data_IF_724610948898
#
_entry.id   IF_724610948898
#
_cell.length_a   1.000
_cell.length_b   1.000
_cell.length_c   1.000
_cell.angle_alpha   90.00
_cell.angle_beta   90.00
_cell.angle_gamma   90.00
#
_symmetry.space_group_name_H-M   'P 1'
#
loop_
_entity.id
_entity.type
_entity.pdbx_description
1 polymer ?
#
# COMPACT_ATOMS: atom_id res chain seq x y z
N UNK A 1 88.18 -27.98 -9.98
CA UNK A 1 87.30 -26.88 -10.69
C UNK A 1 86.02 -27.19 -10.50
N UNK A 2 85.12 -26.65 -9.80
CA UNK A 2 83.63 -27.20 -10.10
C UNK A 2 83.12 -25.65 -9.60
N UNK A 3 82.21 -25.57 -10.85
CA UNK A 3 81.42 -24.24 -10.85
C UNK A 3 79.91 -24.15 -10.22
N UNK A 4 79.29 -23.48 -9.20
CA UNK A 4 78.03 -23.69 -8.72
C UNK A 4 77.63 -21.85 -9.23
N UNK A 5 76.91 -21.99 -10.35
CA UNK A 5 76.47 -20.64 -10.75
C UNK A 5 74.81 -20.47 -11.70
N UNK A 6 74.30 -21.77 -11.21
CA UNK A 6 73.31 -22.33 -11.85
C UNK A 6 71.93 -22.43 -10.85
N UNK A 7 71.94 -21.93 -9.70
CA UNK A 7 70.26 -22.22 -8.83
C UNK A 7 69.63 -21.00 -8.45
N UNK A 8 69.94 -19.39 -8.53
CA UNK A 8 69.38 -18.63 -8.52
C UNK A 8 67.95 -17.96 -9.58
N UNK A 9 68.63 -18.42 -10.88
CA UNK A 9 67.49 -17.49 -11.72
C UNK A 9 65.97 -17.98 -12.00
N UNK A 10 65.82 -19.51 -11.36
CA UNK A 10 64.45 -20.36 -11.25
C UNK A 10 63.38 -20.19 -10.22
N UNK A 11 64.03 -19.37 -9.12
CA UNK A 11 62.80 -19.20 -7.86
C UNK A 11 62.61 -17.48 -7.89
N UNK A 12 62.92 -17.01 -9.05
CA UNK A 12 62.04 -15.79 -9.09
C UNK A 12 60.87 -15.10 -10.30
N UNK A 13 60.89 -16.43 -11.01
CA UNK A 13 59.41 -16.73 -12.26
C UNK A 13 58.74 -17.42 -11.77
N UNK A 14 58.63 -18.53 -10.78
CA UNK A 14 57.49 -18.83 -9.78
C UNK A 14 56.54 -17.86 -8.67
N UNK A 15 57.17 -16.52 -8.19
CA UNK A 15 56.75 -16.10 -7.40
C UNK A 15 55.70 -14.70 -8.24
N UNK A 16 55.81 -14.58 -9.04
CA UNK A 16 54.82 -13.83 -10.10
C UNK A 16 53.98 -14.14 -10.64
N UNK A 17 52.75 -15.37 -10.59
CA UNK A 17 52.18 -16.06 -10.98
C UNK A 17 50.71 -16.22 -10.00
N UNK A 18 51.06 -15.40 -8.71
CA UNK A 18 50.10 -16.02 -7.62
C UNK A 18 49.05 -15.15 -7.29
N UNK A 19 49.34 -13.39 -7.70
CA UNK A 19 48.57 -12.49 -7.05
C UNK A 19 47.86 -11.50 -8.53
N UNK A 20 47.48 -12.10 -9.35
CA UNK A 20 46.50 -11.68 -10.35
C UNK A 20 45.30 -12.11 -9.95
N UNK A 21 44.96 -12.27 -9.00
CA UNK A 21 43.06 -12.82 -8.37
C UNK A 21 42.65 -11.54 -8.97
N UNK A 22 41.91 -11.64 -9.93
CA UNK A 22 40.62 -10.43 -10.66
C UNK A 22 40.07 -10.90 -9.81
N UNK A 23 40.22 -9.06 -8.69
CA UNK A 23 38.61 -8.53 -8.45
C UNK A 23 37.78 -8.30 -9.10
N UNK A 24 37.29 -9.35 -9.65
CA UNK A 24 35.93 -8.88 -10.66
C UNK A 24 35.40 -7.57 -9.90
N UNK A 25 35.24 -5.99 -9.86
CA UNK A 25 34.79 -5.49 -9.24
C UNK A 25 33.39 -5.82 -9.86
N UNK A 26 32.38 -6.17 -9.39
CA UNK A 26 30.90 -6.34 -9.86
C UNK A 26 30.76 -5.13 -9.77
N UNK A 27 30.42 -4.75 -10.98
CA UNK A 27 29.90 -2.93 -10.66
C UNK A 27 28.67 -2.98 -10.40
N UNK A 28 27.86 -2.94 -8.98
CA UNK A 28 27.55 -2.62 -8.05
C UNK A 28 26.11 -2.03 -8.88
N UNK A 29 25.25 -2.28 -10.10
CA UNK A 29 24.67 -1.24 -10.07
C UNK A 29 23.64 -0.52 -8.93
N UNK A 30 24.04 1.09 -9.05
CA UNK A 30 23.99 1.64 -8.02
C UNK A 30 21.90 1.61 -7.96
N UNK A 31 21.47 1.74 -6.69
CA UNK A 31 19.95 0.97 -6.58
C UNK A 31 18.98 2.51 -7.30
N UNK A 32 18.11 2.25 -7.22
CA UNK A 32 17.22 3.23 -7.82
C UNK A 32 17.02 3.66 -6.56
N UNK A 33 16.17 4.87 -6.90
CA UNK A 33 15.05 5.19 -5.65
C UNK A 33 14.27 5.69 -6.11
N UNK A 34 12.91 5.92 -5.32
CA UNK A 34 11.48 6.18 -6.00
C UNK A 34 10.38 7.43 -4.97
N UNK A 35 10.21 8.17 -5.89
CA UNK A 35 9.14 8.74 -5.28
C UNK A 35 8.04 8.62 -5.62
N UNK A 36 6.65 8.54 -4.97
CA UNK A 36 5.39 7.78 -5.29
C UNK A 36 4.41 8.72 -4.81
N UNK A 37 4.08 9.57 -5.74
CA UNK A 37 2.65 10.55 -5.45
C UNK A 37 1.47 10.02 -6.01
N UNK A 38 0.64 10.29 -4.65
CA UNK A 38 -0.87 9.94 -4.75
C UNK A 38 -1.91 10.91 -4.28
N UNK A 39 -2.24 11.90 -5.57
CA UNK A 39 -2.74 13.16 -5.30
C UNK A 39 -4.63 12.81 -5.65
N UNK A 40 -5.46 12.66 -4.48
CA UNK A 40 -6.87 12.65 -5.29
C UNK A 40 -7.76 13.57 -5.76
N UNK A 41 -8.27 13.77 -6.77
CA UNK A 41 -8.64 15.13 -7.53
C UNK A 41 -10.18 14.38 -8.36
N UNK A 42 -10.62 15.56 -9.06
CA UNK A 42 -11.42 15.42 -10.12
C UNK A 42 -10.84 14.67 -11.39
N UNK A 43 -11.32 13.07 -11.70
CA UNK A 43 -10.70 12.35 -12.64
C UNK A 43 -9.41 11.62 -12.44
N UNK A 44 -9.19 11.65 -10.97
CA UNK A 44 -7.93 10.74 -10.45
C UNK A 44 -8.43 10.40 -8.86
N UNK A 45 -9.61 9.73 -8.70
CA UNK A 45 -10.51 9.44 -7.95
C UNK A 45 -9.85 8.25 -6.96
N UNK A 46 -9.08 7.16 -7.65
CA UNK A 46 -7.83 6.26 -7.00
C UNK A 46 -6.98 6.26 -7.05
N UNK A 47 -6.10 7.82 -7.26
CA UNK A 47 -5.35 8.10 -7.03
C UNK A 47 -4.30 7.98 -5.73
N UNK A 48 -4.93 8.04 -4.47
CA UNK A 48 -4.97 7.55 -3.54
C UNK A 48 -4.62 6.10 -3.34
N UNK A 49 -4.81 5.15 -3.53
CA UNK A 49 -5.24 3.37 -4.16
C UNK A 49 -4.21 3.27 -5.13
N UNK A 50 -3.77 3.73 -5.75
CA UNK A 50 -2.96 3.96 -7.05
C UNK A 50 -1.41 4.10 -6.55
N UNK A 51 -1.73 4.92 -6.18
CA UNK A 51 0.30 5.33 -5.42
C UNK A 51 0.56 4.38 -3.82
N UNK A 52 -0.39 3.43 -3.25
CA UNK A 52 0.08 2.94 -2.32
C UNK A 52 0.33 1.07 -3.30
N UNK A 53 -1.11 0.91 -3.65
CA UNK A 53 -0.05 -0.12 -5.03
C UNK A 53 1.32 -0.54 -5.80
N UNK A 54 1.45 0.92 -6.36
CA UNK A 54 2.69 1.04 -7.15
C UNK A 54 3.70 1.29 -5.94
N UNK A 55 3.48 1.66 -4.63
CA UNK A 55 4.64 1.55 -4.06
C UNK A 55 4.80 0.20 -3.49
N UNK A 56 3.77 -0.58 -3.40
CA UNK A 56 3.98 -1.93 -3.45
C UNK A 56 5.15 -2.44 -4.08
N UNK A 57 4.32 -2.29 -4.90
CA UNK A 57 5.27 -3.11 -6.47
C UNK A 57 6.45 -2.87 -6.33
N UNK A 58 6.84 -1.69 -6.70
CA UNK A 58 8.38 -0.83 -6.22
C UNK A 58 8.89 -1.84 -5.12
N UNK A 59 8.81 -1.48 -4.30
CA UNK A 59 8.93 -2.38 -2.80
C UNK A 59 9.24 -4.03 -3.30
N UNK A 60 8.13 -4.71 -3.85
CA UNK A 60 8.41 -5.79 -4.29
C UNK A 60 9.25 -5.91 -5.22
N UNK A 61 9.63 -5.37 -6.19
CA UNK A 61 10.67 -5.73 -7.23
C UNK A 61 11.46 -4.55 -6.47
N UNK A 62 12.22 -4.50 -4.97
CA UNK A 62 13.33 -4.46 -4.59
C UNK A 62 13.51 -2.96 -4.72
N UNK A 63 12.71 -1.79 -4.69
CA UNK A 63 13.18 -0.26 -4.57
C UNK A 63 13.05 -0.37 -2.90
N UNK A 64 14.20 -0.23 -2.31
CA UNK A 64 13.93 -0.08 -0.44
C UNK A 64 13.80 1.21 0.04
N UNK A 65 14.32 2.34 -0.86
CA UNK A 65 14.90 3.57 -0.74
C UNK A 65 13.74 4.20 -1.52
N UNK A 66 12.04 4.28 -0.59
CA UNK A 66 11.28 4.82 -2.02
C UNK A 66 9.98 6.02 -0.69
N UNK A 67 10.09 6.88 -0.97
CA UNK A 67 9.23 7.99 -0.14
C UNK A 67 7.49 7.90 -1.17
N UNK A 68 6.53 7.55 -0.73
CA UNK A 68 4.81 7.54 -0.50
C UNK A 68 4.60 8.55 -0.19
N UNK A 69 4.25 9.83 -1.11
CA UNK A 69 3.64 11.16 -0.74
C UNK A 69 2.11 11.08 -1.31
N UNK A 70 1.13 10.99 -0.18
CA UNK A 70 -0.25 10.74 -0.34
C UNK A 70 -0.83 12.16 0.06
N UNK A 71 -1.74 12.56 -0.64
CA UNK A 71 -2.44 14.40 -0.49
C UNK A 71 -1.76 15.10 0.32
N UNK A 72 -0.12 15.14 -0.39
CA UNK A 72 0.26 15.79 0.28
C UNK A 72 0.40 17.10 -0.63
N UNK A 73 0.90 18.79 0.12
CA UNK A 73 0.37 19.96 -0.87
C UNK A 73 1.93 19.59 -1.47
N UNK A 74 1.60 20.83 -2.67
CA UNK A 74 3.15 21.11 -3.23
C UNK A 74 4.46 21.21 -3.07
N UNK A 75 4.26 21.79 -1.53
CA UNK A 75 6.13 22.39 -1.17
C UNK A 75 6.35 21.09 -0.90
N UNK A 76 6.06 19.79 -0.37
CA UNK A 76 6.35 18.83 0.33
C UNK A 76 6.59 17.35 -0.52
N UNK A 77 6.22 17.72 -1.99
CA UNK A 77 6.53 16.99 -3.00
C UNK A 77 7.69 17.51 -3.34
N UNK A 78 7.71 18.73 -3.43
CA UNK A 78 9.12 19.57 -4.05
C UNK A 78 10.24 19.29 -3.28
N UNK A 79 10.21 19.49 -1.70
CA UNK A 79 10.74 18.66 -0.51
C UNK A 79 11.51 17.29 -0.82
N UNK A 80 10.93 16.45 -1.12
CA UNK A 80 10.80 14.95 -1.16
C UNK A 80 11.63 14.93 -2.69
N UNK A 81 11.33 15.69 -3.92
CA UNK A 81 11.88 15.47 -5.03
C UNK A 81 13.46 15.89 -4.93
N UNK A 82 13.58 17.24 -3.98
CA UNK A 82 14.81 17.89 -3.48
C UNK A 82 16.05 17.05 -2.83
N UNK A 83 15.22 15.97 -2.14
CA UNK A 83 15.58 14.69 -1.11
C UNK A 83 16.94 13.73 -2.08
N UNK A 84 16.37 13.74 -3.22
CA UNK A 84 17.03 13.01 -3.90
C UNK A 84 18.03 13.71 -4.88
N UNK A 85 18.79 14.65 -4.32
CA UNK A 85 19.85 15.04 -4.58
C UNK A 85 20.80 14.22 -4.68
N UNK A 86 22.06 14.16 -5.98
CA UNK A 86 23.11 13.60 -5.93
C UNK A 86 22.83 11.85 -6.20
N UNK A 87 21.01 11.32 -6.20
CA UNK A 87 21.02 10.25 -6.98
C UNK A 87 21.04 9.78 -8.27
N UNK A 88 21.56 9.39 -8.67
CA UNK A 88 22.41 8.57 -10.29
C UNK A 88 20.75 8.28 -10.96
N UNK A 89 20.04 7.60 -10.71
CA UNK A 89 18.89 7.20 -10.98
C UNK A 89 17.52 7.05 -10.15
N UNK A 90 16.43 7.84 -10.59
CA UNK A 90 15.16 7.67 -9.70
C UNK A 90 14.29 7.50 -10.60
N UNK A 91 13.27 6.64 -9.92
CA UNK A 91 12.17 6.58 -10.49
C UNK A 91 11.03 7.34 -9.34
N UNK A 92 10.34 8.17 -10.70
CA UNK A 92 8.85 8.82 -10.01
C UNK A 92 7.63 8.39 -10.77
N UNK A 93 6.93 7.75 -9.56
CA UNK A 93 5.69 7.30 -9.91
C UNK A 93 4.40 8.60 -9.47
N UNK A 94 3.51 8.78 -10.62
CA UNK A 94 2.08 10.02 -10.30
C UNK A 94 1.09 9.13 -10.83
N UNK A 95 0.24 9.77 -9.46
CA UNK A 95 -1.15 9.13 -9.61
C UNK A 95 -1.90 10.65 -8.82
N UNK A 96 -1.78 11.39 -9.92
CA UNK A 96 -3.01 12.40 -9.71
C UNK A 96 -3.43 13.28 -11.20
N UNK A 97 -4.46 14.33 -10.99
CA UNK A 97 -5.34 14.91 -12.25
C UNK A 97 -3.91 16.26 -12.66
N UNK A 98 -4.29 15.60 -13.95
CA UNK A 98 -3.66 16.98 -14.91
C UNK A 98 -4.70 17.80 -15.35
N UNK A 99 -3.87 19.11 -15.18
CA UNK A 99 -4.11 20.47 -15.81
C UNK A 99 -4.52 20.31 -17.48
N UNK A 100 -5.28 21.30 -17.68
CA UNK A 100 -5.96 21.60 -18.65
C UNK A 100 -4.88 21.55 -19.87
N UNK A 101 -3.42 21.72 -19.57
CA UNK A 101 -2.21 21.98 -20.64
C UNK A 101 -1.70 20.56 -20.78
N UNK A 102 -2.17 19.61 -20.06
CA UNK A 102 -1.55 18.10 -19.60
C UNK A 102 -0.41 18.02 -19.41
N UNK A 103 0.57 19.17 -19.05
CA UNK A 103 1.79 19.13 -18.82
C UNK A 103 2.24 19.07 -17.06
N UNK A 104 1.04 19.68 -16.48
CA UNK A 104 1.30 20.01 -14.88
C UNK A 104 0.28 19.27 -14.51
N UNK A 105 0.81 18.53 -13.23
CA UNK A 105 0.08 17.77 -12.16
C UNK A 105 -0.90 18.56 -11.26
N UNK A 106 -2.27 18.75 -10.83
CA UNK A 106 -2.43 19.24 -9.96
C UNK A 106 -2.83 18.69 -8.94
N UNK A 107 -1.72 19.75 -7.45
CA UNK A 107 -1.50 19.41 -6.51
C UNK A 107 -2.47 20.45 -5.57
N UNK A 108 -2.36 19.89 -4.31
CA UNK A 108 -3.32 20.89 -3.07
C UNK A 108 -1.83 21.73 -3.10
N UNK A 109 -2.09 23.26 -3.26
CA UNK A 109 -1.29 24.70 -3.24
C UNK A 109 -0.80 24.40 -4.73
N UNK A 110 -1.08 24.58 -5.61
CA UNK A 110 -0.84 24.67 -6.79
C UNK A 110 -0.53 23.61 -7.98
N UNK A 111 -0.61 23.90 -9.07
CA UNK A 111 0.24 22.82 -9.69
C UNK A 111 1.93 22.71 -9.97
N UNK A 112 2.30 21.94 -10.48
CA UNK A 112 3.72 20.94 -10.80
C UNK A 112 3.43 20.62 -12.21
N UNK A 113 4.82 21.38 -12.71
CA UNK A 113 4.73 20.72 -14.24
C UNK A 113 5.57 20.06 -14.55
N UNK A 114 5.42 18.88 -14.84
CA UNK A 114 6.14 17.58 -15.05
C UNK A 114 7.59 17.86 -15.65
N UNK A 115 7.77 18.67 -16.45
CA UNK A 115 8.91 20.06 -16.74
C UNK A 115 9.99 19.40 -15.71
N UNK A 116 9.18 20.64 -14.94
CA UNK A 116 9.75 20.62 -13.75
C UNK A 116 10.69 19.90 -12.62
N UNK A 117 9.99 18.99 -12.59
CA UNK A 117 10.39 17.73 -11.93
C UNK A 117 11.78 17.05 -12.48
N UNK A 118 11.15 16.61 -13.40
CA UNK A 118 12.97 15.92 -13.94
C UNK A 118 14.17 17.28 -14.58
N UNK A 119 13.73 18.76 -14.45
CA UNK A 119 14.48 19.47 -14.54
C UNK A 119 15.52 19.64 -13.16
N UNK A 120 14.33 20.02 -12.15
CA UNK A 120 15.08 19.92 -11.19
C UNK A 120 16.02 18.40 -10.18
N UNK A 121 15.76 17.35 -10.91
CA UNK A 121 16.44 16.11 -10.86
C UNK A 121 17.47 16.10 -11.51
N UNK A 122 17.40 16.66 -12.65
CA UNK A 122 18.94 16.31 -13.73
C UNK A 122 19.67 17.84 -13.19
N UNK A 123 19.13 19.22 -12.39
CA UNK A 123 20.33 19.89 -12.29
C UNK A 123 20.81 19.38 -10.74
N UNK A 124 20.37 18.52 -9.72
CA UNK A 124 20.89 17.86 -8.61
C UNK A 124 21.41 16.87 -9.09
N UNK A 125 21.59 16.51 -10.24
CA UNK A 125 23.02 15.32 -10.99
C UNK A 125 22.23 14.07 -10.94
N UNK A 126 20.57 13.66 -10.79
CA UNK A 126 20.08 12.52 -11.60
C UNK A 126 20.54 12.40 -12.89
N UNK A 127 21.06 11.23 -13.48
CA UNK A 127 21.63 10.89 -15.06
C UNK A 127 20.48 10.36 -16.25
N UNK A 128 19.82 9.22 -14.62
CA UNK A 128 18.25 8.38 -15.85
C UNK A 128 17.20 8.66 -14.57
N UNK A 129 15.78 9.01 -15.28
CA UNK A 129 14.69 9.34 -14.73
C UNK A 129 14.11 8.22 -15.57
N UNK A 130 13.14 7.52 -14.74
CA UNK A 130 11.33 6.87 -14.58
C UNK A 130 10.53 7.79 -14.67
N UNK A 131 9.72 7.90 -15.44
CA UNK A 131 8.38 9.11 -15.08
C UNK A 131 7.22 8.24 -15.23
N UNK A 132 6.90 7.99 -14.60
CA UNK A 132 5.83 6.68 -14.44
C UNK A 132 4.15 7.73 -13.69
N UNK A 133 2.97 7.84 -15.10
CA UNK A 133 2.64 8.95 -14.68
C UNK A 133 0.90 7.63 -14.63
N UNK A 134 0.17 7.85 -14.20
CA UNK A 134 -1.28 7.31 -13.77
C UNK A 134 -2.53 8.23 -14.09
N UNK A 135 -2.32 8.92 -15.56
CA UNK A 135 -2.99 9.94 -15.78
C UNK A 135 -4.67 9.10 -16.32
N UNK A 136 -5.63 8.96 -15.57
CA UNK A 136 -7.02 8.84 -15.84
C UNK A 136 -8.07 9.83 -16.12
N UNK A 137 -7.40 10.95 -16.66
CA UNK A 137 -8.16 12.26 -16.80
C UNK A 137 -9.25 11.90 -17.87
N UNK A 138 -10.39 12.71 -17.89
CA UNK A 138 -11.28 12.69 -18.15
C UNK A 138 -11.47 12.48 -19.93
N UNK A 139 -12.71 12.56 -20.92
CA UNK A 139 -12.63 12.71 -22.01
C UNK A 139 -12.30 13.34 -22.62
N UNK A 140 -12.34 15.29 -22.16
CA UNK A 140 -11.83 16.36 -22.14
C UNK A 140 -10.55 17.03 -22.46
N UNK A 141 -9.84 16.32 -21.22
CA UNK A 141 -8.11 16.62 -21.05
C UNK A 141 -7.41 16.57 -22.59
N UNK A 142 -6.57 17.47 -22.73
CA UNK A 142 -5.07 17.73 -23.51
C UNK A 142 -4.71 16.69 -23.78
N UNK A 143 -4.63 15.63 -22.86
CA UNK A 143 -4.26 14.20 -22.36
C UNK A 143 -2.65 14.57 -22.27
N UNK A 144 -1.98 13.27 -21.65
CA UNK A 144 -0.18 13.54 -21.20
C UNK A 144 0.38 14.16 -22.31
N UNK A 145 1.11 15.37 -21.72
CA UNK A 145 1.84 16.01 -22.93
C UNK A 145 3.45 16.52 -21.92
N UNK A 146 4.69 16.11 -22.09
CA UNK A 146 5.67 16.15 -21.64
C UNK A 146 6.54 16.93 -22.62
N UNK A 147 6.95 18.32 -22.26
CA UNK A 147 8.15 19.45 -22.39
C UNK A 147 9.25 18.48 -23.02
N UNK A 148 10.44 19.55 -23.33
CA UNK A 148 11.62 19.02 -24.50
C UNK A 148 12.54 18.26 -23.02
N UNK A 149 13.50 17.00 -23.11
CA UNK A 149 13.74 16.56 -22.24
C UNK A 149 15.46 17.25 -21.96
N UNK A 150 15.74 17.75 -21.22
CA UNK A 150 17.00 18.00 -20.73
C UNK A 150 18.31 16.89 -21.10
N UNK A 151 18.76 18.07 -21.62
CA UNK A 151 19.96 17.26 -22.01
C UNK A 151 21.05 16.17 -21.66
N UNK A 152 20.87 16.05 -20.21
CA UNK A 152 22.02 15.60 -19.35
C UNK A 152 21.34 14.30 -18.86
N UNK A 153 19.95 14.17 -19.01
CA UNK A 153 18.93 12.95 -18.42
C UNK A 153 18.78 12.02 -19.44
N UNK A 154 19.28 10.81 -19.51
CA UNK A 154 17.94 9.80 -19.89
C UNK A 154 16.81 9.41 -19.17
N UNK A 155 16.15 9.93 -20.23
CA UNK A 155 14.39 9.76 -19.62
C UNK A 155 13.83 9.37 -20.01
N UNK A 156 12.93 8.01 -19.78
CA UNK A 156 12.11 7.26 -19.93
C UNK A 156 10.45 7.57 -19.14
N UNK A 157 9.62 7.64 -20.47
CA UNK A 157 8.34 7.96 -19.56
C UNK A 157 7.45 7.03 -20.07
N UNK A 158 6.38 6.24 -19.14
CA UNK A 158 5.34 5.77 -19.22
C UNK A 158 3.89 6.40 -19.02
N UNK A 159 3.03 6.06 -19.12
CA UNK A 159 1.64 6.67 -18.93
C UNK A 159 0.52 5.41 -19.24
N UNK A 160 -0.83 5.26 -18.26
CA UNK A 160 -1.67 4.33 -18.75
C UNK A 160 -2.43 4.86 -19.69
N UNK A 161 -2.40 6.30 -20.41
CA UNK A 161 -2.77 6.68 -21.26
C UNK A 161 -2.18 7.59 -22.15
N UNK A 162 -1.61 7.66 -23.26
CA UNK A 162 -0.78 8.29 -24.12
C UNK A 162 -1.88 9.81 -24.41
N UNK A 163 -1.14 10.72 -25.49
CA UNK A 163 -1.72 11.93 -25.66
C UNK A 163 -3.15 11.90 -26.05
N UNK A 164 -4.42 12.34 -25.95
CA UNK A 164 -6.16 12.13 -26.34
C UNK A 164 -6.28 10.72 -26.02
N UNK A 165 -5.32 9.88 -24.98
CA UNK A 165 -6.28 8.74 -24.64
C UNK A 165 -7.10 8.89 -23.75
N UNK A 166 -8.18 7.74 -23.48
CA UNK A 166 -8.64 7.79 -22.04
C UNK A 166 -7.72 6.45 -21.92
N UNK A 167 -7.83 6.60 -20.00
CA UNK A 167 -7.56 5.28 -19.15
C UNK A 167 -8.15 4.01 -19.66
N UNK A 168 -7.32 2.84 -19.79
CA UNK A 168 -7.90 1.17 -20.18
C UNK A 168 -9.15 1.35 -18.77
N UNK A 169 -10.38 0.85 -18.64
CA UNK A 169 -10.66 0.05 -17.54
C UNK A 169 -9.70 -0.55 -16.41
N UNK A 170 -10.44 -1.41 -15.85
CA UNK A 170 -9.59 -1.35 -15.01
C UNK A 170 -8.47 -2.77 -14.93
N UNK A 171 -8.74 -3.71 -16.41
CA UNK A 171 -7.92 -4.28 -16.83
C UNK A 171 -6.65 -3.17 -17.59
N UNK A 172 -5.23 -2.74 -17.12
CA UNK A 172 -4.72 -2.56 -17.93
C UNK A 172 -3.74 -1.15 -17.52
N UNK A 173 -4.62 -0.60 -16.11
CA UNK A 173 -3.44 0.30 -15.45
C UNK A 173 -2.46 0.30 -15.05
N UNK A 174 -1.40 1.39 -15.09
CA UNK A 174 -0.15 1.45 -14.97
C UNK A 174 0.67 0.89 -13.79
N UNK A 175 -0.69 1.04 -12.93
CA UNK A 175 -0.54 0.35 -11.16
C UNK A 175 -0.04 -1.10 -11.55
N UNK A 176 -1.53 -1.74 -12.27
CA UNK A 176 -1.50 -3.06 -12.17
C UNK A 176 -0.40 -3.95 -13.13
N UNK A 177 0.46 -3.28 -14.06
CA UNK A 177 1.60 -3.78 -14.89
C UNK A 177 2.81 -3.49 -13.98
N UNK A 178 2.84 -2.41 -13.39
CA UNK A 178 4.13 -2.22 -11.93
C UNK A 178 3.35 -3.55 -11.40
N UNK A 179 2.98 -3.74 -10.76
CA UNK A 179 2.43 -4.76 -9.77
C UNK A 179 3.35 -6.41 -10.90
N UNK A 180 2.86 -6.57 -12.16
CA UNK A 180 3.25 -7.81 -12.47
C UNK A 180 5.04 -7.31 -13.30
N UNK A 181 5.72 -6.27 -12.84
CA UNK A 181 6.64 -5.83 -13.26
C UNK A 181 7.58 -6.70 -12.34
N UNK A 182 7.31 -6.82 -10.69
CA UNK A 182 8.23 -7.20 -9.72
C UNK A 182 8.11 -8.35 -9.73
N UNK A 183 7.50 -9.17 -10.10
CA UNK A 183 7.53 -10.53 -10.80
C UNK A 183 8.36 -11.30 -12.00
N UNK A 184 8.69 -10.09 -12.48
CA UNK A 184 9.97 -10.12 -13.39
C UNK A 184 11.29 -9.69 -13.82
N UNK A 185 11.68 -9.79 -12.79
CA UNK A 185 12.87 -8.96 -12.07
C UNK A 185 13.91 -8.97 -13.69
N UNK A 186 14.99 -7.81 -13.39
CA UNK A 186 15.97 -7.84 -14.10
C UNK A 186 15.46 -7.68 -15.60
N UNK A 187 14.27 -7.39 -16.00
CA UNK A 187 13.72 -7.30 -17.00
C UNK A 187 13.69 -5.08 -17.19
N UNK A 188 14.33 -4.75 -18.78
CA UNK A 188 14.20 -3.31 -18.88
C UNK A 188 12.68 -2.87 -19.06
N UNK A 189 12.34 -1.50 -17.97
CA UNK A 189 11.07 -1.14 -18.12
C UNK A 189 10.23 -0.92 -18.82
N UNK A 190 10.72 -0.75 -20.43
CA UNK A 190 9.63 -0.89 -21.26
C UNK A 190 9.31 -1.66 -22.05
N UNK A 191 10.19 -3.30 -21.37
CA UNK A 191 9.70 -4.50 -21.88
C UNK A 191 8.14 -4.76 -20.89
N UNK A 192 8.90 -4.12 -19.54
CA UNK A 192 8.02 -4.60 -17.95
C UNK A 192 6.45 -3.91 -18.29
N UNK A 193 7.02 -2.66 -18.52
CA UNK A 193 5.16 -1.77 -18.94
C UNK A 193 4.72 -2.09 -20.37
N UNK A 194 5.43 -2.74 -21.26
CA UNK A 194 4.72 -3.22 -22.82
C UNK A 194 3.46 -3.55 -22.42
N UNK A 195 3.00 -1.98 -22.58
CA UNK A 195 0.70 -1.93 -23.31
C UNK A 195 0.69 -1.02 -22.75
N UNK A 196 1.89 -0.04 -21.68
CA UNK A 196 1.21 1.42 -21.45
C UNK A 196 1.65 2.17 -22.86
N UNK A 197 1.32 3.26 -22.70
CA UNK A 197 1.77 4.25 -23.86
C UNK A 197 3.37 4.84 -23.53
N UNK A 198 3.92 4.63 -23.83
CA UNK A 198 5.58 4.89 -23.71
C UNK A 198 6.36 6.24 -24.89
N UNK A 199 7.13 6.92 -23.78
CA UNK A 199 8.10 7.47 -24.68
C UNK A 199 9.35 7.33 -24.66
N UNK A 200 10.73 8.09 -25.51
CA UNK A 200 11.53 7.47 -25.88
C UNK A 200 12.47 6.27 -24.96
N UNK A 201 12.00 5.17 -25.62
CA UNK A 201 11.89 3.67 -25.20
C UNK A 201 13.67 3.25 -25.51
N UNK A 202 14.70 3.47 -26.27
CA UNK A 202 15.46 3.93 -26.66
C UNK A 202 16.55 3.56 -25.45
N UNK A 203 16.11 4.58 -24.53
CA UNK A 203 17.10 5.04 -23.41
C UNK A 203 16.01 3.91 -22.39
N UNK A 204 15.09 3.76 -22.42
CA UNK A 204 14.49 2.62 -21.36
C UNK A 204 14.90 0.96 -21.76
N UNK A 205 15.66 0.52 -22.80
CA UNK A 205 16.52 -0.15 -22.92
C UNK A 205 17.36 -0.91 -22.04
N UNK A 206 17.90 0.01 -22.07
CA UNK A 206 19.27 -0.12 -20.62
C UNK A 206 18.97 -0.07 -18.94
N UNK A 207 17.11 1.08 -18.80
CA UNK A 207 16.78 0.70 -17.26
C UNK A 207 16.29 -0.59 -17.03
N UNK A 208 16.66 -1.00 -15.76
CA UNK A 208 16.38 -2.07 -15.30
C UNK A 208 15.68 -2.17 -13.29
N UNK A 209 14.99 -0.79 -12.95
CA UNK A 209 14.76 -0.47 -11.95
C UNK A 209 14.41 -1.38 -10.76
N UNK A 210 14.08 -2.90 -11.26
CA UNK A 210 14.01 -4.14 -10.82
C UNK A 210 15.05 -5.25 -10.27
N UNK A 211 15.09 -5.75 -9.56
CA UNK A 211 16.06 -6.60 -9.17
C UNK A 211 15.64 -7.59 -8.84
N UNK A 212 16.14 -8.88 -9.00
CA UNK A 212 16.18 -10.23 -8.66
C UNK A 212 16.28 -10.04 -6.92
N UNK A 213 15.40 -10.61 -6.11
CA UNK A 213 16.29 -11.09 -4.72
C UNK A 213 17.24 -11.42 -4.70
N UNK A 214 18.19 -11.50 -3.36
CA UNK A 214 19.26 -11.98 -3.73
C UNK A 214 19.29 -12.88 -3.73
N UNK A 215 19.75 -13.88 -4.26
CA UNK A 215 19.52 -15.60 -4.53
C UNK A 215 19.76 -15.61 -3.53
N UNK A 216 19.52 -16.20 -1.79
CA UNK A 216 19.61 -16.68 -0.74
C UNK A 216 20.42 -17.71 -1.12
N UNK A 217 21.90 -17.88 -1.15
CA UNK A 217 22.75 -19.09 -1.35
C UNK A 217 21.72 -20.16 -0.57
N UNK A 218 20.82 -21.09 -0.98
CA UNK A 218 20.48 -21.83 -0.25
C UNK A 218 21.78 -23.16 0.39
N UNK A 219 21.57 -22.61 1.69
CA UNK A 219 22.90 -22.77 2.82
C UNK A 219 23.61 -24.07 2.39
N UNK A 220 24.65 -23.80 1.56
CA UNK A 220 25.41 -25.00 1.20
C UNK A 220 25.21 -26.05 2.38
N UNK A 221 25.09 -27.07 1.62
CA UNK A 221 25.15 -28.20 3.28
C UNK A 221 26.25 -28.35 3.97
N UNK A 222 26.65 -27.63 4.52
CA UNK A 222 27.77 -27.97 5.48
C UNK A 222 27.10 -28.32 6.57
N UNK A 223 27.24 -29.48 6.72
CA UNK A 223 26.25 -30.11 8.30
C UNK A 223 28.17 -29.82 9.17
N UNK A 224 27.80 -28.48 10.04
CA UNK A 224 28.27 -28.81 11.45
C UNK A 224 26.67 -27.85 12.57
N UNK A 225 26.32 -28.88 12.65
CA UNK A 225 25.32 -28.94 13.44
C UNK A 225 25.94 -28.35 14.88
N UNK A 226 25.21 -27.16 15.72
CA UNK A 226 25.91 -26.81 16.50
C UNK A 226 27.33 -25.63 16.15
N UNK A 227 27.06 -24.24 16.25
CA UNK A 227 27.82 -22.99 16.77
C UNK A 227 27.08 -22.71 17.78
N UNK A 228 28.17 -22.31 19.00
CA UNK A 228 27.96 -21.46 20.00
C UNK A 228 28.62 -20.21 19.56
N UNK A 229 27.31 -19.34 20.26
CA UNK A 229 28.12 -17.93 19.59
C UNK A 229 28.53 -17.59 21.21
N UNK A 230 29.33 -17.08 21.40
CA UNK A 230 29.42 -16.23 22.86
C UNK A 230 28.08 -15.36 23.28
N UNK A 231 28.02 -15.41 24.38
CA UNK A 231 26.64 -15.38 25.23
C UNK A 231 25.18 -15.85 24.40
N UNK A 232 25.17 -16.73 25.51
CA UNK A 232 24.00 -17.88 25.66
C UNK A 232 22.56 -18.12 25.00
N UNK A 233 22.81 -18.17 23.71
CA UNK A 233 22.01 -18.47 22.45
C UNK A 233 22.49 -19.30 21.69
N UNK A 234 21.66 -20.67 21.88
CA UNK A 234 21.52 -22.34 21.60
C UNK A 234 20.81 -21.78 20.38
N UNK A 235 20.86 -21.84 19.15
CA UNK A 235 20.29 -21.79 17.84
C UNK A 235 20.36 -23.05 17.28
N UNK A 236 19.35 -23.91 17.25
CA UNK A 236 19.04 -25.39 16.49
C UNK A 236 18.43 -25.10 15.73
N UNK A 237 19.07 -25.09 14.63
CA UNK A 237 18.00 -25.45 13.09
C UNK A 237 17.22 -26.48 12.96
N UNK A 238 16.25 -27.06 12.45
CA UNK A 238 15.72 -28.38 12.56
C UNK A 238 16.47 -29.05 11.14
N UNK A 239 16.70 -29.96 11.11
CA UNK A 239 17.38 -30.80 10.35
C UNK A 239 16.32 -31.30 9.33
N UNK A 240 16.14 -30.36 8.62
CA UNK A 240 15.03 -31.27 7.22
C UNK A 240 15.86 -32.28 6.53
N UNK A 241 15.31 -33.69 6.97
CA UNK A 241 15.79 -35.32 6.07
C UNK A 241 15.40 -35.15 4.69
N UNK A 242 16.38 -35.25 3.70
CA UNK A 242 16.27 -35.24 2.43
C UNK A 242 15.14 -36.15 2.18
N UNK A 243 14.33 -36.40 1.32
CA UNK A 243 12.92 -37.21 0.42
C UNK A 243 13.90 -38.01 0.00
N UNK A 244 14.84 -38.59 0.07
CA UNK A 244 15.58 -39.22 -0.93
C UNK A 244 15.99 -40.72 -0.06
N UNK A 245 15.48 -41.10 1.14
CA UNK A 245 15.89 -42.60 1.91
C UNK A 245 14.22 -42.96 2.21
N UNK A 246 13.56 -43.16 1.03
CA UNK A 246 12.91 -44.51 0.61
C UNK A 246 13.85 -45.82 0.55
N UNK A 247 13.95 -46.54 1.58
CA UNK A 247 14.79 -47.43 1.73
C UNK A 247 13.42 -48.55 1.58
N UNK A 248 13.31 -49.57 0.59
CA UNK A 248 12.87 -50.74 0.07
C UNK A 248 12.60 -51.61 0.87
N UNK A 249 11.45 -51.33 1.83
CA UNK A 249 11.16 -52.83 2.63
C UNK A 249 10.81 -53.71 2.07
N UNK A 250 12.20 -55.10 1.59
CA UNK A 250 11.59 -56.42 1.57
C UNK A 250 10.42 -57.29 2.79
N UNK A 251 9.43 -58.09 2.07
CA UNK A 251 8.68 -58.91 3.17
C UNK A 251 9.40 -59.97 3.46
N UNK A 252 9.85 -59.78 4.95
CA UNK A 252 9.83 -61.29 5.40
C UNK A 252 9.09 -62.22 5.01
N UNK A 253 9.24 -63.23 4.61
CA UNK A 253 8.08 -64.77 4.85
C UNK A 253 8.62 -65.15 6.49
N UNK A 254 7.30 -64.93 6.83
CA UNK A 254 6.92 -66.28 8.25
C UNK A 254 6.02 -66.99 7.87
N UNK A 255 6.17 -68.48 8.36
CA UNK A 255 5.33 -69.46 8.41
C UNK A 255 4.39 -69.64 9.35
N UNK A 256 3.45 -70.12 8.72
CA UNK A 256 2.04 -70.30 9.63
C UNK A 256 2.59 -71.74 10.55
N UNK A 257 1.52 -72.34 11.40
CA UNK A 257 -0.02 -71.91 11.49
C UNK A 257 -0.82 -71.40 13.13
N UNK A 258 -2.26 -71.65 12.74
CA UNK A 258 -3.31 -71.56 13.87
C UNK A 258 -4.10 -70.76 14.09
N UNK A 259 -4.71 -69.95 14.10
CA UNK A 259 -6.37 -70.32 14.22
C UNK A 259 -6.98 -69.32 13.56
N UNK A 260 -8.16 -69.69 13.13
CA UNK A 260 -9.37 -69.64 12.62
C UNK A 260 -10.12 -68.47 13.40
N UNK A 261 -10.51 -67.17 12.98
CA UNK A 261 -11.87 -66.36 13.22
C UNK A 261 -12.37 -65.74 11.65
N UNK A 262 -13.26 -65.90 11.38
CA UNK A 262 -13.90 -65.25 10.32
C UNK A 262 -14.39 -64.02 10.45
N UNK A 263 -14.76 -62.82 10.11
CA UNK A 263 -15.44 -61.49 10.11
C UNK A 263 -15.03 -61.10 8.81
N UNK A 264 -16.44 -61.42 7.55
CA UNK A 264 -16.39 -60.44 6.43
C UNK A 264 -16.59 -59.00 7.14
N UNK A 265 -15.34 -58.05 6.45
CA UNK A 265 -15.84 -56.91 6.00
C UNK A 265 -15.35 -56.31 4.54
N UNK A 266 -16.41 -55.63 3.82
CA UNK A 266 -15.96 -55.16 2.87
C UNK A 266 -14.77 -54.17 2.74
N UNK A 267 -13.82 -54.08 1.67
CA UNK A 267 -13.14 -52.89 1.06
C UNK A 267 -13.60 -51.63 0.21
N UNK A 268 -13.73 -50.66 0.98
CA UNK A 268 -13.96 -49.56 0.74
C UNK A 268 -12.57 -48.47 0.54
N UNK A 269 -11.96 -47.90 -0.58
CA UNK A 269 -10.71 -47.14 -0.55
C UNK A 269 -10.97 -45.96 0.04
N UNK A 270 -10.30 -45.91 1.27
CA UNK A 270 -10.10 -44.96 2.34
C UNK A 270 -8.85 -44.29 2.09
N UNK A 271 -8.82 -42.89 1.81
CA UNK A 271 -8.36 -41.75 1.72
C UNK A 271 -7.41 -42.00 3.75
N UNK A 272 -6.30 -41.94 3.41
CA UNK A 272 -5.38 -41.74 4.90
C UNK A 272 -5.48 -40.58 5.43
N UNK A 273 -6.60 -40.12 6.77
CA UNK A 273 -6.58 -39.32 6.85
C UNK A 273 -5.66 -39.64 8.29
N UNK A 274 -4.66 -39.01 8.11
CA UNK A 274 -3.79 -38.90 9.52
C UNK A 274 -4.26 -37.52 10.08
N UNK A 275 -5.33 -38.81 11.48
CA UNK A 275 -5.34 -37.89 12.58
C UNK A 275 -4.21 -38.11 13.35
N UNK A 276 -3.63 -36.46 13.71
CA UNK A 276 -2.65 -36.42 14.67
C UNK A 276 -3.16 -36.48 15.95
N UNK A 277 -3.22 -37.16 16.75
CA UNK A 277 -3.52 -37.43 18.27
C UNK A 277 -2.37 -37.14 19.20
N UNK A 278 -3.27 -35.31 20.19
CA UNK A 278 -2.40 -34.69 21.31
C UNK A 278 -1.53 -35.61 21.60
N UNK A 279 -0.29 -35.46 21.59
CA UNK A 279 0.54 -36.48 22.84
C UNK A 279 -0.42 -36.48 24.14
N UNK A 280 -0.09 -37.44 25.07
CA UNK A 280 -0.78 -38.05 26.42
C UNK A 280 -0.32 -36.77 27.12
N UNK A 281 -0.75 -36.34 27.97
CA UNK A 281 -0.93 -35.48 29.05
C UNK A 281 0.36 -35.66 29.86
N UNK A 282 0.35 -36.89 30.01
CA UNK A 282 1.54 -37.46 30.98
C UNK A 282 2.86 -37.35 30.85
N UNK A 283 3.10 -36.32 29.26
CA UNK A 283 4.17 -35.86 29.01
C UNK A 283 4.45 -34.30 29.20
N UNK A 284 3.38 -33.33 29.73
CA UNK A 284 3.71 -32.10 30.22
C UNK A 284 3.80 -32.09 31.92
N UNK A 285 4.04 -32.90 32.27
CA UNK A 285 5.01 -32.83 33.53
C UNK A 285 5.52 -31.63 33.56
N UNK A 286 5.24 -30.76 34.03
CA UNK A 286 6.49 -29.05 34.33
C UNK A 286 7.36 -30.26 35.03
N UNK A 287 8.61 -29.71 34.64
CA UNK A 287 10.07 -30.09 35.73
C UNK A 287 9.72 -29.14 36.93
N UNK A 288 9.81 -30.07 38.13
CA UNK A 288 10.03 -28.71 39.46
C UNK A 288 10.89 -27.79 39.21
N UNK A 289 10.25 -26.75 38.88
CA UNK A 289 11.29 -25.56 39.11
C UNK A 289 12.29 -25.16 40.70
N UNK A 290 13.04 -25.35 40.08
CA UNK A 290 14.11 -25.16 41.16
C UNK A 290 14.38 -23.23 41.49
N UNK A 291 13.98 -23.41 43.08
CA UNK A 291 13.68 -21.61 44.08
C UNK A 291 14.85 -20.81 43.36
N UNK A 292 14.72 -19.69 42.90
CA UNK A 292 15.82 -18.81 42.55
C UNK A 292 16.34 -18.33 41.11
N UNK A 293 15.33 -19.00 40.31
CA UNK A 293 15.70 -18.69 38.99
C UNK A 293 14.13 -17.80 38.38
N UNK A 294 14.65 -16.83 37.32
CA UNK A 294 13.60 -16.15 37.12
C UNK A 294 12.96 -16.38 36.08
N UNK A 295 11.70 -16.06 36.21
CA UNK A 295 10.14 -16.75 35.27
C UNK A 295 10.84 -16.74 34.15
N UNK A 296 10.97 -18.12 33.31
CA UNK A 296 11.04 -18.05 31.79
C UNK A 296 9.79 -17.18 31.14
N UNK A 297 9.75 -16.31 30.50
CA UNK A 297 9.14 -15.81 29.54
C UNK A 297 9.05 -16.65 28.17
N UNK A 298 7.55 -17.20 28.04
CA UNK A 298 7.23 -18.16 27.26
C UNK A 298 6.85 -17.00 26.06
N UNK A 299 8.02 -16.96 25.02
CA UNK A 299 7.95 -16.69 23.54
C UNK A 299 6.80 -17.75 22.56
N UNK A 300 5.82 -17.30 23.01
CA UNK A 300 4.65 -17.95 21.85
C UNK A 300 5.53 -18.26 20.27
N UNK A 301 5.84 -18.82 19.58
CA UNK A 301 6.33 -18.78 18.03
C UNK A 301 5.60 -18.22 17.15
N UNK A 302 5.71 -17.74 15.71
CA UNK A 302 5.31 -17.63 15.02
C UNK A 302 5.11 -18.69 14.42
N UNK A 303 4.89 -19.20 13.40
CA UNK A 303 4.68 -20.24 12.86
C UNK A 303 4.73 -19.70 11.37
N UNK A 304 6.24 -20.48 10.66
CA UNK A 304 6.29 -20.38 9.40
C UNK A 304 5.85 -21.42 8.82
N UNK A 305 5.72 -21.69 7.38
CA UNK A 305 6.03 -20.72 6.44
C UNK A 305 5.25 -21.73 5.44
N UNK A 306 3.79 -21.72 4.98
CA UNK A 306 3.74 -22.45 4.00
C UNK A 306 2.91 -20.89 3.13
N UNK A 307 3.39 -21.50 1.79
CA UNK A 307 3.14 -20.56 0.73
C UNK A 307 1.37 -19.55 0.87
N UNK A 308 1.64 -18.18 1.48
CA UNK A 308 0.19 -17.69 1.19
C UNK A 308 0.70 -16.51 0.29
N UNK A 309 0.88 -16.85 -0.85
CA UNK A 309 0.34 -16.24 -2.12
C UNK A 309 -0.77 -15.37 -2.10
N UNK A 310 -1.27 -14.38 -2.11
CA UNK A 310 -2.35 -13.64 -1.67
C UNK A 310 -2.92 -13.81 -0.22
N UNK A 311 -2.12 -13.57 0.54
CA UNK A 311 -2.55 -12.97 1.35
C UNK A 311 -2.72 -11.37 1.59
N UNK A 312 -3.94 -11.18 1.30
CA UNK A 312 -4.24 -10.17 0.85
C UNK A 312 -4.95 -9.39 2.16
N UNK A 313 -3.51 -8.09 2.22
CA UNK A 313 -3.11 -7.70 3.92
C UNK A 313 -4.67 -7.36 4.29
N UNK A 314 -5.08 -7.55 5.47
CA UNK A 314 -6.27 -8.05 6.11
C UNK A 314 -6.39 -6.66 7.19
N UNK A 315 -7.00 -5.26 5.78
CA UNK A 315 -6.46 -4.21 6.79
C UNK A 315 -8.06 -3.46 7.23
N UNK A 316 -8.08 -2.45 8.02
CA UNK A 316 -9.32 -1.99 7.99
C UNK A 316 -10.44 -1.79 6.81
N UNK A 317 -9.01 -1.31 5.59
CA UNK A 317 -10.44 -0.40 4.55
C UNK A 317 -10.41 -1.17 3.57
N UNK A 318 -9.58 -2.64 3.53
CA UNK A 318 -10.39 -3.90 2.93
C UNK A 318 -11.26 -4.27 3.71
N UNK A 319 -12.23 -4.58 2.71
CA UNK A 319 -13.81 -4.67 3.31
C UNK A 319 -14.03 -6.31 2.98
N UNK A 320 -13.37 -6.32 1.55
CA UNK A 320 -13.32 -7.83 1.10
C UNK A 320 -12.84 -8.65 1.83
N UNK A 321 -11.33 -8.27 2.22
CA UNK A 321 -10.87 -9.38 2.81
C UNK A 321 -11.60 -9.37 4.57
N UNK A 322 -11.61 -8.65 5.15
CA UNK A 322 -12.24 -8.48 6.58
C UNK A 322 -13.88 -9.47 5.96
N UNK A 323 -14.55 -9.29 5.37
CA UNK A 323 -15.69 -10.09 5.08
C UNK A 323 -15.54 -11.39 4.65
N UNK A 324 -14.46 -11.67 4.07
CA UNK A 324 -13.97 -13.04 3.62
C UNK A 324 -13.82 -14.11 4.71
N UNK A 325 -12.48 -13.09 5.29
CA UNK A 325 -12.16 -13.86 7.12
C UNK A 325 -13.54 -14.08 7.80
N UNK A 326 -14.41 -13.23 8.45
CA UNK A 326 -15.49 -12.94 8.87
C UNK A 326 -16.35 -14.48 8.37
N UNK A 327 -16.78 -14.61 7.40
CA UNK A 327 -17.72 -15.73 6.87
C UNK A 327 -16.53 -17.24 6.83
N UNK A 328 -15.31 -17.18 6.83
CA UNK A 328 -14.79 -18.50 6.55
C UNK A 328 -14.16 -18.83 8.12
N UNK A 329 -13.86 -17.89 9.09
CA UNK A 329 -13.33 -18.02 10.35
C UNK A 329 -13.70 -17.28 11.43
N UNK A 330 -15.69 -16.79 11.45
CA UNK A 330 -15.82 -15.78 12.24
C UNK A 330 -15.06 -15.97 13.93
N UNK A 331 -14.73 -16.87 14.49
CA UNK A 331 -14.20 -17.02 16.13
C UNK A 331 -12.82 -15.72 15.91
N UNK A 332 -11.62 -16.95 14.47
CA UNK A 332 -10.39 -16.08 14.34
C UNK A 332 -10.82 -14.57 13.94
N UNK A 333 -11.88 -14.53 13.22
CA UNK A 333 -12.20 -12.67 13.30
C UNK A 333 -12.99 -12.07 14.20
N UNK A 334 -13.30 -12.26 14.76
CA UNK A 334 -13.57 -11.75 16.69
C UNK A 334 -12.93 -11.81 17.68
N UNK A 335 -11.65 -12.43 17.61
CA UNK A 335 -10.18 -12.37 17.91
C UNK A 335 -9.28 -11.42 17.41
N UNK A 336 -9.22 -11.39 16.37
CA UNK A 336 -8.40 -10.08 15.68
C UNK A 336 -8.78 -9.19 15.70
N UNK A 337 -10.25 -8.54 15.40
CA UNK A 337 -10.84 -7.66 15.88
C UNK A 337 -10.69 -6.87 17.38
N UNK A 338 -10.83 -8.06 18.58
CA UNK A 338 -10.95 -8.03 20.02
C UNK A 338 -9.56 -7.18 20.35
N UNK A 339 -8.39 -7.93 19.52
CA UNK A 339 -6.96 -7.80 19.39
C UNK A 339 -6.68 -6.67 18.98
N UNK A 340 -7.39 -5.51 18.06
CA UNK A 340 -7.06 -4.67 17.18
C UNK A 340 -6.35 -4.42 15.75
N UNK A 341 -6.13 -5.77 14.93
CA UNK A 341 -5.97 -5.87 14.13
C UNK A 341 -6.38 -5.06 12.96
N UNK A 342 -7.88 -4.77 13.22
CA UNK A 342 -8.53 -4.06 12.07
C UNK A 342 -8.55 -2.52 12.60
N UNK A 343 -7.92 -1.50 13.84
CA UNK A 343 -7.40 -0.58 13.82
C UNK A 343 -7.65 0.46 13.17
N UNK A 344 -8.51 1.17 12.92
CA UNK A 344 -8.03 2.82 11.64
C UNK A 344 -6.85 3.67 12.61
N UNK A 345 -6.16 4.09 11.63
CA UNK A 345 -5.05 5.07 12.49
C UNK A 345 -6.02 6.12 13.21
N UNK A 346 -5.67 6.53 13.98
CA UNK A 346 -6.19 7.47 14.77
C UNK A 346 -6.45 9.22 14.34
N UNK A 347 -6.04 9.17 13.27
CA UNK A 347 -7.01 10.18 12.48
C UNK A 347 -7.70 9.95 11.38
N UNK A 348 -8.37 8.71 11.45
CA UNK A 348 -8.94 7.99 10.54
C UNK A 348 -10.04 7.27 10.95
N UNK A 349 -10.03 7.14 12.44
CA UNK A 349 -11.39 6.11 13.04
C UNK A 349 -12.45 6.91 12.61
N UNK A 350 -12.83 8.18 12.76
CA UNK A 350 -14.19 8.81 12.36
C UNK A 350 -14.49 8.53 11.10
N UNK A 351 -13.58 8.69 9.67
CA UNK A 351 -13.97 8.33 8.93
C UNK A 351 -14.64 6.93 8.63
N UNK A 352 -13.63 5.68 8.94
CA UNK A 352 -14.08 4.47 9.01
C UNK A 352 -15.03 3.80 9.77
N UNK A 353 -15.49 4.36 10.97
CA UNK A 353 -16.80 4.47 11.37
C UNK A 353 -18.29 4.99 10.48
N UNK A 354 -18.34 6.21 9.91
CA UNK A 354 -18.92 6.78 9.39
C UNK A 354 -18.97 5.75 8.05
N UNK A 355 -18.07 5.63 7.61
CA UNK A 355 -17.96 4.30 6.15
C UNK A 355 -18.94 3.25 6.77
N UNK A 356 -18.70 2.20 7.87
CA UNK A 356 -19.32 1.24 8.21
C UNK A 356 -20.97 1.50 8.19
N UNK A 357 -20.99 2.96 8.78
CA UNK A 357 -22.51 2.86 9.47
C UNK A 357 -23.26 3.84 8.20
N UNK A 358 -22.85 3.72 7.38
CA UNK A 358 -23.23 4.26 6.11
C UNK A 358 -23.65 2.99 4.89
N UNK A 359 -22.88 2.18 5.06
CA UNK A 359 -22.90 0.87 4.23
C UNK A 359 -24.18 0.03 4.69
N UNK A 360 -24.13 0.19 6.08
CA UNK A 360 -25.09 -0.47 6.85
C UNK A 360 -26.81 0.45 6.86
N UNK A 361 -26.55 1.56 6.17
CA UNK A 361 -27.90 2.47 6.10
C UNK A 361 -28.05 3.31 7.06
N UNK A 362 -27.16 3.31 8.21
CA UNK A 362 -27.18 3.90 9.32
C UNK A 362 -26.87 5.58 9.76
N UNK A 363 -26.03 5.44 8.48
CA UNK A 363 -25.56 6.99 8.39
C UNK A 363 -25.61 7.44 7.02
N UNK A 364 -26.21 8.48 6.98
CA UNK A 364 -26.77 8.64 5.80
C UNK A 364 -27.01 10.03 5.40
N UNK A 365 -26.34 10.84 5.96
CA UNK A 365 -25.29 12.00 6.10
C UNK A 365 -23.76 11.85 4.91
N UNK A 366 -23.08 12.82 4.23
CA UNK A 366 -21.72 12.94 3.81
C UNK A 366 -20.86 11.95 4.55
N UNK A 367 -20.06 11.23 4.13
CA UNK A 367 -18.72 10.90 4.71
C UNK A 367 -17.95 11.83 4.59
N UNK A 368 -17.11 12.33 5.87
CA UNK A 368 -16.28 13.90 5.79
C UNK A 368 -15.15 13.68 6.75
N UNK A 369 -15.14 12.25 7.76
CA UNK A 369 -14.31 12.23 8.83
C UNK A 369 -14.59 13.20 10.29
N UNK A 370 -15.78 14.00 9.80
CA UNK A 370 -15.86 14.87 11.16
C UNK A 370 -17.21 14.37 11.73
N UNK A 371 -16.03 14.25 13.04
CA UNK A 371 -17.26 13.74 14.43
C UNK A 371 -18.77 14.78 15.01
N UNK A 372 -19.74 14.74 14.35
CA UNK A 372 -20.66 15.53 14.86
C UNK A 372 -22.08 14.33 15.12
N UNK A 373 -23.16 15.51 15.82
CA UNK A 373 -24.81 15.22 15.83
C UNK A 373 -25.15 13.70 14.92
N UNK A 374 -24.81 14.41 13.84
CA UNK A 374 -24.89 13.07 12.80
C UNK A 374 -24.55 12.07 12.78
N UNK A 375 -23.25 12.29 13.25
CA UNK A 375 -22.66 10.30 13.24
C UNK A 375 -23.13 9.78 14.82
N UNK A 376 -23.04 10.83 16.03
CA UNK A 376 -23.69 10.23 16.97
C UNK A 376 -25.13 9.53 17.15
N UNK A 377 -25.88 9.99 16.05
CA UNK A 377 -27.37 9.44 15.94
C UNK A 377 -27.30 8.58 15.11
N UNK A 378 -26.22 8.30 14.09
CA UNK A 378 -26.31 7.45 13.34
C UNK A 378 -25.85 5.59 14.37
N UNK A 379 -24.92 6.05 14.98
CA UNK A 379 -24.13 5.03 16.01
C UNK A 379 -25.59 4.58 16.74
N UNK A 380 -26.59 5.66 17.32
CA UNK A 380 -27.75 5.54 18.28
C UNK A 380 -28.52 4.63 17.71
N UNK A 381 -28.80 4.69 16.35
CA UNK A 381 -29.57 4.31 15.22
C UNK A 381 -29.21 2.64 14.98
N UNK A 382 -27.57 2.56 15.11
CA UNK A 382 -27.20 1.03 14.86
C UNK A 382 -27.36 0.56 16.04
N UNK A 383 -26.86 1.35 16.97
CA UNK A 383 -27.08 0.43 18.47
C UNK A 383 -28.92 0.37 18.55
N UNK A 384 -29.47 0.69 18.10
CA UNK A 384 -31.19 0.61 18.10
C UNK A 384 -31.26 -0.53 17.54
N UNK A 385 -31.05 -1.18 16.18
CA UNK A 385 -31.05 -2.98 15.87
C UNK A 385 -30.70 -3.78 16.44
N UNK A 386 -29.68 -3.39 17.55
CA UNK A 386 -29.35 -4.59 18.33
C UNK A 386 -29.23 -4.75 19.47
N UNK A 387 -30.33 -5.72 20.00
CA UNK A 387 -30.70 -6.29 21.27
C UNK A 387 -29.78 -6.77 22.29
N UNK A 388 -28.62 -7.06 21.80
CA UNK A 388 -27.42 -7.89 22.39
C UNK A 388 -26.43 -7.03 23.17
N UNK A 389 -26.26 -5.54 22.42
CA UNK A 389 -24.95 -4.53 22.90
C UNK A 389 -25.15 -3.58 22.56
N UNK A 390 -25.09 -2.76 24.12
CA UNK A 390 -24.96 -1.10 23.94
C UNK A 390 -23.85 -0.35 23.14
N UNK A 391 -23.35 0.74 23.10
CA UNK A 391 -22.46 1.60 22.67
C UNK A 391 -21.82 1.70 23.74
N UNK A 392 -20.32 1.45 23.54
CA UNK A 392 -19.10 1.60 24.79
C UNK A 392 -18.72 2.90 24.97
N UNK A 393 -19.20 3.89 23.86
CA UNK A 393 -19.23 5.32 23.36
C UNK A 393 -19.53 6.05 22.18
N UNK A 394 -20.29 6.71 22.57
CA UNK A 394 -20.69 8.06 21.05
C UNK A 394 -19.79 8.71 20.56
N UNK A 395 -18.80 8.73 21.18
CA UNK A 395 -17.04 9.35 20.33
C UNK A 395 -16.60 8.67 19.72
N UNK A 396 -15.70 8.75 18.10
CA UNK A 396 -15.01 8.36 17.93
C UNK A 396 -13.69 7.88 18.19
N UNK A 397 -13.65 6.65 18.63
CA UNK A 397 -13.23 5.67 19.08
C UNK A 397 -13.02 4.23 18.57
N UNK A 398 -11.70 3.61 18.48
CA UNK A 398 -11.33 2.24 17.61
C UNK A 398 -12.04 0.99 18.44
N UNK A 399 -12.57 1.15 19.93
CA UNK A 399 -13.09 0.27 20.34
C UNK A 399 -14.62 0.52 19.94
N UNK A 400 -15.45 1.27 19.58
CA UNK A 400 -16.47 1.38 19.20
C UNK A 400 -16.37 1.22 17.35
N UNK A 401 -15.44 1.18 16.90
CA UNK A 401 -15.45 0.65 14.90
C UNK A 401 -15.22 -0.63 15.48
N UNK A 402 -14.37 -1.74 15.93
CA UNK A 402 -14.78 -2.81 16.74
C UNK A 402 -15.92 -3.78 16.85
N UNK A 403 -16.36 -2.73 18.06
CA UNK A 403 -18.24 -3.05 18.10
C UNK A 403 -19.23 -3.03 16.45
N UNK A 404 -18.56 -2.46 15.73
CA UNK A 404 -19.02 -1.82 14.82
C UNK A 404 -18.92 -3.36 13.73
N UNK A 405 -17.85 -3.38 13.20
CA UNK A 405 -17.20 -4.72 12.36
C UNK A 405 -17.37 -5.87 12.71
N UNK A 406 -17.59 -6.21 14.39
CA UNK A 406 -18.18 -7.56 14.52
C UNK A 406 -19.33 -7.98 14.45
N UNK A 407 -20.11 -6.96 14.35
CA UNK A 407 -21.81 -6.94 13.89
C UNK A 407 -22.19 -6.16 12.67
N UNK A 408 -21.84 -6.56 11.11
CA UNK A 408 -21.93 -5.83 10.27
C UNK A 408 -23.12 -5.93 9.32
N UNK A 409 -23.77 -7.05 10.08
CA UNK A 409 -25.02 -7.25 9.28
C UNK A 409 -26.41 -6.30 9.23
N UNK A 410 -26.46 -5.49 10.69
CA UNK A 410 -27.45 -4.60 10.88
C UNK A 410 -27.62 -3.83 9.51
N UNK A 411 -28.76 -3.54 9.36
CA UNK A 411 -29.36 -2.48 8.46
C UNK A 411 -30.56 -2.13 9.34
N UNK A 412 -29.96 -0.19 8.90
CA UNK A 412 -31.25 0.37 9.80
C UNK A 412 -32.26 0.52 8.65
N UNK A 413 -33.48 0.90 8.98
CA UNK A 413 -34.30 1.24 7.85
C UNK A 413 -34.42 2.83 7.87
N UNK A 414 -34.80 2.36 6.75
CA UNK A 414 -35.26 4.14 6.06
C UNK A 414 -35.64 4.86 6.68
N UNK A 415 -35.35 6.37 7.42
CA UNK A 415 -36.24 6.96 8.00
C UNK A 415 -37.05 7.57 7.64
N UNK A 416 -38.57 7.25 8.42
CA UNK A 416 -39.97 7.46 7.75
C UNK A 416 -39.52 8.66 7.92
N UNK A 417 -40.03 9.57 7.02
CA UNK A 417 -40.27 11.67 6.95
C UNK A 417 -41.62 10.89 7.44
N UNK A 418 -41.04 11.95 8.95
CA UNK A 418 -42.34 12.37 9.61
C UNK A 418 -43.55 13.37 9.10
N UNK A 419 -44.68 12.94 9.04
CA UNK A 419 -45.64 13.79 8.36
C UNK A 419 -45.88 15.13 9.22
N UNK A 420 -45.39 16.37 8.27
CA UNK A 420 -45.02 17.21 8.14
C UNK A 420 -46.69 17.80 8.92
N UNK A 421 -46.27 17.84 10.35
CA UNK A 421 -47.59 18.58 11.05
C UNK A 421 -47.78 20.22 10.53
N UNK A 422 -48.87 20.65 9.34
CA UNK A 422 -49.16 21.68 9.04
C UNK A 422 -49.21 22.19 10.47
N UNK A 423 -48.30 23.29 10.93
CA UNK A 423 -48.60 24.21 11.58
C UNK A 423 -49.60 25.01 11.55
N UNK A 424 -50.79 24.76 11.88
CA UNK A 424 -52.11 26.07 11.33
C UNK A 424 -51.29 27.45 11.59
N UNK A 425 -51.04 28.26 11.12
CA UNK A 425 -51.10 29.26 11.11
C UNK A 425 -52.53 29.86 11.04
N UNK A 426 -52.85 30.15 12.44
CA UNK A 426 -53.67 31.01 12.58
C UNK A 426 -53.90 32.46 12.73
N UNK A 427 -53.05 33.17 11.52
CA UNK A 427 -52.88 34.43 11.52
C UNK A 427 -54.38 34.63 11.55
N UNK A 428 -54.50 36.24 13.28
CA UNK A 428 -55.84 36.89 13.10
C UNK A 428 -56.13 37.27 12.15
N UNK A 429 -57.43 37.70 11.96
CA UNK A 429 -57.62 38.41 10.95
C UNK A 429 -57.61 39.84 11.20
N UNK A 430 -56.64 40.75 9.98
CA UNK A 430 -56.46 42.38 10.35
C UNK A 430 -57.78 42.90 9.81
N UNK A 431 -57.93 43.95 11.36
CA UNK A 431 -59.15 44.06 11.06
C UNK A 431 -59.41 45.25 10.18
N UNK A 432 -59.99 45.90 9.42
CA UNK A 432 -59.87 46.99 8.29
C UNK A 432 -59.48 48.46 8.96
N UNK A 433 -58.61 48.40 8.63
CA UNK A 433 -57.31 49.71 8.58
C UNK A 433 -58.74 50.94 7.59
N UNK A 434 -58.86 51.81 8.34
CA UNK A 434 -59.83 53.25 7.15
C UNK A 434 -58.58 53.47 6.56
N UNK A 435 -58.95 53.77 5.32
CA UNK A 435 -58.45 54.59 4.45
C UNK A 435 -58.24 55.84 5.06
N UNK A 436 -57.18 56.46 5.44
CA UNK A 436 -56.30 57.69 5.41
C UNK A 436 -55.98 58.62 4.25
N UNK A 437 -56.09 59.84 3.62
CA UNK A 437 -55.95 60.41 2.60
C UNK A 437 -54.63 60.68 2.22
N UNK A 438 -54.61 60.99 1.05
CA UNK A 438 -53.08 61.20 0.49
C UNK A 438 -52.72 62.63 0.83
N UNK A 439 -51.81 62.34 1.62
CA UNK A 439 -50.93 63.71 1.37
C UNK A 439 -49.64 63.73 0.95
N UNK A 440 -49.20 65.69 0.27
CA UNK A 440 -48.47 65.44 -0.83
C UNK A 440 -47.32 65.70 -0.73
N UNK A 441 -46.82 65.04 -1.93
CA UNK A 441 -45.49 64.31 -2.25
C UNK A 441 -44.58 65.73 -2.22
N UNK A 442 -43.13 65.38 -1.53
CA UNK A 442 -42.43 66.21 -1.17
C UNK A 442 -40.94 65.33 -2.39
N UNK A 443 -40.51 66.58 -2.81
CA UNK A 443 -39.77 65.95 -4.35
C UNK A 443 -37.78 65.59 -3.39
N UNK A 444 -37.70 64.71 -4.29
CA UNK A 444 -36.39 64.48 -3.78
C UNK A 444 -35.46 63.98 -5.16
N UNK A 445 -33.98 64.50 -4.96
CA UNK A 445 -33.05 64.60 -5.67
C UNK A 445 -33.19 63.65 -6.57
N UNK A 446 -32.25 63.81 -7.86
CA UNK A 446 -31.62 62.78 -9.19
C UNK A 446 -30.66 62.46 -8.44
N UNK A 447 -30.39 61.29 -8.84
CA UNK A 447 -29.28 60.35 -8.53
C UNK A 447 -28.05 60.92 -9.93
N UNK A 448 -26.87 60.61 -9.45
CA UNK A 448 -25.32 60.84 -10.47
C UNK A 448 -25.19 60.13 -11.11
N UNK A 449 -24.96 59.90 -12.02
CA UNK A 449 -24.33 58.85 -13.37
C UNK A 449 -23.13 58.34 -12.59
N UNK A 450 -22.61 56.62 -13.05
CA UNK A 450 -21.87 55.99 -12.68
C UNK A 450 -20.29 56.18 -13.78
N UNK A 451 -19.68 56.57 -12.59
CA UNK A 451 -18.01 57.03 -13.57
C UNK A 451 -17.27 55.38 -14.02
N UNK A 452 -17.34 55.20 -15.02
CA UNK A 452 -16.00 54.49 -15.27
C UNK A 452 -14.83 54.84 -15.06
N UNK A 453 -14.26 53.76 -14.51
CA UNK A 453 -12.97 54.10 -14.15
C UNK A 453 -12.10 53.42 -15.00
N UNK A 454 -10.96 53.48 -15.61
CA UNK A 454 -10.06 52.81 -16.45
C UNK A 454 -8.99 53.02 -15.60
N UNK A 455 -8.78 51.33 -15.60
CA UNK A 455 -7.32 51.37 -14.67
C UNK A 455 -6.03 51.63 -15.54
N UNK A 456 -5.50 52.11 -15.53
CA UNK A 456 -3.98 53.29 -16.11
C UNK A 456 -2.71 51.95 -15.39
N UNK A 457 -1.93 51.57 -16.31
CA UNK A 457 -1.25 50.72 -15.54
C UNK A 457 0.51 51.79 -15.39
N UNK A 458 0.59 51.37 -14.02
CA UNK A 458 1.78 52.50 -13.97
C UNK A 458 3.36 51.44 -13.04
N UNK A 459 3.78 51.46 -13.56
CA UNK A 459 5.17 51.33 -12.75
C UNK A 459 5.47 51.90 -11.72
N UNK A 460 6.04 51.18 -10.33
CA UNK A 460 7.25 52.35 -9.97
C UNK A 460 7.98 51.28 -8.52
N UNK A 461 9.16 50.67 -8.48
CA UNK A 461 9.83 50.28 -7.82
C UNK A 461 9.68 51.10 -6.28
N UNK A 462 10.50 50.19 -5.14
CA UNK A 462 10.54 50.78 -4.07
C UNK A 462 10.67 49.52 -3.10
N UNK A 463 11.36 48.78 -2.52
CA UNK A 463 12.32 49.01 -1.31
C UNK A 463 11.84 49.12 0.03
N UNK A 464 11.81 48.42 1.09
CA UNK A 464 11.75 48.43 2.31
C UNK A 464 13.26 47.86 3.32
N UNK A 465 13.66 48.92 3.87
CA UNK A 465 14.69 48.57 4.88
C UNK A 465 14.04 47.98 6.38
#
# INVERSE_FOLDING_TARGET
MRHPLLKSVLSMVVLACACACATVAFAQSQPWQAVVIGQPGPGAEGAFADAFHAAQALRDGQITELQLLRDRPRADIEDAIDSLAGVPRVLVYIAAPLGDDGQTILLRGGGLALFEIVQRLSDRGTNQVALLIEDCTGPQAAGLQIGPTPQKVDLFIAASAGPGGTCPGQAGRLTDQLSGAAAQPDQPINVTLAGAWQRAAEAASTMRPFAAPPSSLAPTDVYDAVSIVANDVVRISPVSLPASARAQVQPILASAPASRQVISSKATQGETVVIFMPPPQTQMAARALRAGLPEPSVIVGLIDGEDIQDTAEISYDNLVARQNLRHAEPELFAQLAQAGAFDPPPSLVALAIQTELARMRCYTTGIDGIWGNGSRNAVGRYFAQRSDVAATTMEPAAQLFRQIITADDVTCPAPVAAARNVRQTTSPAAAPTRRATPAAAKPAAQAPAPNTRKIQSGTTLGVFR
#
